data_IF_171926861003
#
_entry.id   IF_171926861003
#
_cell.length_a   1.000
_cell.length_b   1.000
_cell.length_c   1.000
_cell.angle_alpha   90.00
_cell.angle_beta   90.00
_cell.angle_gamma   90.00
#
_symmetry.space_group_name_H-M   'P 1'
#
loop_
_entity.id
_entity.type
_entity.pdbx_description
1 polymer ?
#
# COMPACT_ATOMS: atom_id res chain seq x y z
N UNK A 1 16.21 -1.38 -4.72
CA UNK A 1 15.08 -0.60 -3.98
C UNK A 1 13.99 -1.13 -4.59
N UNK A 2 13.29 -1.35 -3.68
CA UNK A 2 11.37 -2.46 -4.65
C UNK A 2 10.92 -0.92 -4.59
N UNK A 3 10.65 -1.04 -6.35
CA UNK A 3 9.57 -0.15 -7.05
C UNK A 3 8.00 -0.52 -7.10
N UNK A 4 6.98 0.44 -6.71
CA UNK A 4 5.64 -0.19 -6.32
C UNK A 4 5.14 0.64 -7.80
N UNK A 5 4.57 0.37 -8.75
CA UNK A 5 3.74 0.40 -9.55
C UNK A 5 2.13 0.85 -9.62
N UNK A 6 1.85 1.91 -9.56
CA UNK A 6 0.32 1.64 -8.86
C UNK A 6 -0.95 2.13 -9.77
N UNK A 7 -1.44 1.69 -10.32
CA UNK A 7 -2.15 1.32 -11.89
C UNK A 7 -3.86 1.63 -11.36
N UNK A 8 -4.81 2.90 -11.44
CA UNK A 8 -6.35 2.53 -11.41
C UNK A 8 -6.70 2.74 -13.11
N UNK A 9 -7.36 1.43 -12.74
CA UNK A 9 -8.11 1.32 -14.62
C UNK A 9 -9.57 1.39 -14.11
N UNK A 10 -9.75 1.89 -15.16
CA UNK A 10 -11.81 2.03 -14.90
C UNK A 10 -12.43 1.44 -15.85
N UNK A 11 -11.48 0.14 -16.41
CA UNK A 11 -12.15 -0.75 -17.29
C UNK A 11 -13.15 -0.23 -18.77
N UNK A 12 -14.01 -0.22 -19.02
CA UNK A 12 -14.83 -0.22 -20.60
C UNK A 12 -15.13 1.44 -20.15
N UNK A 13 -15.08 1.79 -19.62
CA UNK A 13 -14.79 3.91 -19.15
C UNK A 13 -13.86 4.11 -20.53
N UNK A 14 -14.51 5.37 -21.10
CA UNK A 14 -13.32 5.96 -21.91
C UNK A 14 -11.93 6.57 -21.30
N UNK A 15 -12.30 6.83 -19.85
CA UNK A 15 -11.25 7.41 -18.93
C UNK A 15 -9.88 6.89 -19.10
N UNK A 16 -8.84 7.96 -19.12
CA UNK A 16 -7.35 7.05 -18.84
C UNK A 16 -7.26 6.35 -17.57
N UNK A 17 -6.45 5.73 -17.57
CA UNK A 17 -5.34 4.63 -16.82
C UNK A 17 -5.01 5.42 -15.65
N UNK A 18 -5.19 5.90 -14.77
CA UNK A 18 -4.02 6.73 -13.68
C UNK A 18 -2.92 5.74 -13.50
N UNK A 19 -1.39 6.27 -13.65
CA UNK A 19 -0.39 5.42 -13.03
C UNK A 19 0.61 6.23 -12.61
N UNK A 20 1.00 5.77 -11.66
CA UNK A 20 1.82 6.42 -10.16
C UNK A 20 3.08 5.22 -9.55
N UNK A 21 4.16 5.52 -9.64
CA UNK A 21 5.75 5.42 -8.54
C UNK A 21 5.53 5.64 -7.49
N UNK A 22 5.90 4.95 -6.45
CA UNK A 22 6.32 4.53 -5.02
C UNK A 22 7.56 3.86 -5.15
N UNK A 23 8.20 4.11 -3.99
CA UNK A 23 9.46 2.98 -3.11
C UNK A 23 8.85 3.32 -2.13
N UNK A 24 7.68 3.47 -1.25
CA UNK A 24 7.36 3.79 -0.41
C UNK A 24 5.92 2.59 -0.03
N UNK A 25 6.18 0.72 0.69
CA UNK A 25 5.22 0.28 0.62
C UNK A 25 3.93 0.58 1.31
N UNK A 26 3.96 1.81 2.06
CA UNK A 26 2.90 2.01 3.05
C UNK A 26 2.21 3.11 2.16
N UNK A 27 2.55 3.75 1.29
CA UNK A 27 1.99 4.41 0.25
C UNK A 27 1.56 3.59 -0.77
N UNK A 28 1.75 2.71 -1.43
CA UNK A 28 1.40 1.40 -1.70
C UNK A 28 0.35 1.00 -1.34
N UNK A 29 0.27 0.92 -0.14
CA UNK A 29 -0.70 -0.07 0.63
C UNK A 29 -1.59 1.17 0.78
N UNK A 30 -1.72 2.13 1.08
CA UNK A 30 -3.02 3.01 0.97
C UNK A 30 -3.12 3.61 -0.15
N UNK A 31 -2.41 3.13 -0.94
CA UNK A 31 -3.22 3.63 -2.47
C UNK A 31 -4.52 2.52 -2.99
N UNK A 32 -3.95 0.97 -2.47
CA UNK A 32 -5.19 -0.19 -2.57
C UNK A 32 -5.86 0.09 -1.80
N UNK A 33 -5.87 0.70 -0.20
CA UNK A 33 -6.48 0.96 0.73
C UNK A 33 -7.72 1.93 0.37
N UNK A 34 -7.44 3.15 -0.06
CA UNK A 34 -7.99 4.37 0.40
C UNK A 34 -8.26 4.89 -1.05
N UNK A 35 -7.22 5.12 -2.40
CA UNK A 35 -7.32 5.65 -3.40
C UNK A 35 -8.45 5.62 -3.88
N UNK A 36 -9.06 6.78 -4.86
CA UNK A 36 -10.45 6.65 -5.16
C UNK A 36 -9.80 7.18 -6.51
N UNK A 37 -10.30 6.57 -7.66
CA UNK A 37 -10.92 6.91 -9.42
C UNK A 37 -11.65 8.59 -9.13
N UNK A 38 -10.77 9.21 -9.48
CA UNK A 38 -11.76 11.47 -9.96
C UNK A 38 -12.91 10.75 -10.93
N UNK A 39 -12.87 10.03 -11.56
CA UNK A 39 -13.59 9.66 -13.12
C UNK A 39 -14.90 8.79 -12.75
N UNK A 40 -15.21 7.61 -12.14
CA UNK A 40 -15.69 6.37 -11.99
C UNK A 40 -16.10 6.17 -10.69
N UNK A 41 -16.89 5.22 -10.51
CA UNK A 41 -17.19 4.80 -9.32
C UNK A 41 -16.90 2.56 -9.31
N UNK A 42 -16.63 2.55 -10.68
CA UNK A 42 -16.24 1.33 -11.33
C UNK A 42 -14.92 1.35 -11.48
N UNK A 43 -14.41 1.01 -10.65
CA UNK A 43 -12.53 0.77 -11.16
C UNK A 43 -11.96 0.09 -10.47
N UNK A 44 -10.57 -0.55 -11.06
CA UNK A 44 -9.96 -1.57 -10.49
C UNK A 44 -8.43 -1.13 -9.87
N UNK A 45 -7.85 -1.06 -8.67
CA UNK A 45 -6.62 -0.91 -8.36
C UNK A 45 -5.52 -1.83 -8.45
N UNK A 46 -4.16 -1.53 -8.67
CA UNK A 46 -3.27 -2.49 -9.32
C UNK A 46 -2.21 -2.41 -8.47
N UNK A 47 -1.61 -2.73 -8.21
CA UNK A 47 -0.07 -2.35 -7.55
C UNK A 47 0.64 -3.66 -8.13
N UNK A 48 1.57 -3.63 -8.97
CA UNK A 48 2.76 -4.36 -9.77
C UNK A 48 3.65 -3.88 -8.82
N UNK A 49 4.94 -4.59 -8.36
CA UNK A 49 5.74 -4.90 -7.69
C UNK A 49 6.95 -6.12 -8.39
N UNK A 50 8.06 -6.37 -9.06
CA UNK A 50 8.27 -7.04 -9.31
C UNK A 50 7.69 -7.81 -10.09
N UNK A 51 7.62 -8.92 -10.21
CA UNK A 51 6.93 -9.53 -10.88
C UNK A 51 5.87 -10.47 -10.13
N UNK A 52 4.97 -9.46 -9.13
CA UNK A 52 4.12 -9.54 -8.92
C UNK A 52 2.98 -8.66 -8.77
N UNK A 53 1.62 -9.10 -8.70
CA UNK A 53 0.65 -8.07 -8.85
C UNK A 53 -0.52 -8.02 -7.85
N UNK A 54 -1.11 -7.70 -7.40
CA UNK A 54 -1.78 -7.26 -6.30
C UNK A 54 -3.22 -6.04 -6.35
N UNK A 55 -4.51 -6.92 -6.65
CA UNK A 55 -5.51 -6.29 -7.56
C UNK A 55 -6.65 -5.94 -6.14
N UNK A 56 -7.18 -4.35 -6.38
CA UNK A 56 -8.26 -4.56 -5.63
C UNK A 56 -9.58 -3.96 -6.30
N UNK A 57 -10.58 -4.62 -6.58
CA UNK A 57 -11.90 -4.24 -6.84
C UNK A 57 -12.82 -4.79 -6.58
N UNK A 58 -14.45 -4.88 -7.08
CA UNK A 58 -15.61 -5.09 -6.50
C UNK A 58 -15.00 -6.74 -5.96
N UNK A 59 -14.67 -7.13 -7.13
CA UNK A 59 -14.83 -8.53 -6.90
C UNK A 59 -13.32 -9.77 -6.09
N UNK A 60 -12.25 -8.38 -5.78
CA UNK A 60 -11.26 -9.40 -5.59
C UNK A 60 -10.55 -8.07 -4.55
N UNK A 61 -9.72 -8.57 -3.63
CA UNK A 61 -9.89 -7.34 -2.70
C UNK A 61 -8.17 -8.21 -1.95
N UNK A 62 -6.48 -8.09 -2.82
CA UNK A 62 -5.49 -8.58 -2.16
C UNK A 62 -4.94 -7.44 -1.37
N UNK A 63 -6.00 -6.32 -0.49
CA UNK A 63 -4.78 -5.42 0.33
C UNK A 63 -4.31 -5.98 1.62
N UNK A 64 -4.28 -7.23 1.65
CA UNK A 64 -4.13 -7.76 3.21
C UNK A 64 -3.01 -8.41 2.51
N UNK A 65 -3.41 -9.54 1.39
CA UNK A 65 -1.82 -9.59 1.10
C UNK A 65 -0.88 -9.19 0.94
N UNK A 66 -0.92 -8.07 0.07
CA UNK A 66 0.31 -7.07 -0.09
C UNK A 66 0.68 -6.59 1.14
N UNK A 67 -0.30 -6.39 2.06
CA UNK A 67 0.36 -5.92 3.59
C UNK A 67 0.89 -6.99 4.70
N UNK A 68 0.72 -8.44 4.20
CA UNK A 68 1.85 -9.14 4.66
C UNK A 68 2.92 -9.18 3.85
N UNK A 69 2.86 -9.21 2.83
CA UNK A 69 4.22 -9.00 2.23
C UNK A 69 5.57 -8.11 1.93
N UNK A 70 4.71 -6.83 2.22
CA UNK A 70 5.81 -5.47 1.80
C UNK A 70 5.51 -4.62 3.09
N UNK A 71 4.91 -4.64 4.11
CA UNK A 71 4.55 -3.70 5.33
C UNK A 71 4.76 -4.95 6.67
N UNK A 72 5.97 -4.84 6.98
CA UNK A 72 6.30 -5.57 8.23
C UNK A 72 5.49 -4.64 9.48
N UNK A 73 4.51 -6.20 9.70
CA UNK A 73 3.80 -5.73 10.97
C UNK A 73 4.94 -4.38 12.62
N UNK A 74 5.38 -3.52 12.32
CA UNK A 74 6.08 -2.28 13.28
C UNK A 74 5.17 -2.03 14.57
N UNK A 75 3.87 -2.91 14.86
CA UNK A 75 3.37 -2.33 15.82
C UNK A 75 4.50 -2.81 17.14
N UNK A 76 5.38 -3.53 17.04
CA UNK A 76 5.65 -4.23 18.29
C UNK A 76 7.07 -3.65 18.65
N UNK A 77 7.65 -3.19 17.12
CA UNK A 77 9.30 -2.71 17.25
C UNK A 77 8.96 -1.57 17.59
N UNK A 78 7.73 -0.11 17.17
CA UNK A 78 8.00 0.87 17.56
C UNK A 78 7.67 1.30 19.01
N UNK A 79 6.76 0.27 19.55
CA UNK A 79 6.43 0.19 21.33
C UNK A 79 8.06 -0.45 21.81
N UNK A 80 8.32 -1.18 21.40
CA UNK A 80 9.48 -1.94 21.92
C UNK A 80 10.68 -0.47 21.99
N UNK A 81 10.99 0.35 20.87
CA UNK A 81 11.99 1.60 20.69
C UNK A 81 11.75 2.64 21.68
N UNK A 82 10.34 2.93 21.77
CA UNK A 82 9.74 3.82 22.65
C UNK A 82 10.29 3.35 24.21
N UNK A 83 9.73 2.10 24.80
CA UNK A 83 9.59 1.37 26.50
C UNK A 83 11.78 1.51 26.40
N UNK A 84 12.28 1.37 25.38
CA UNK A 84 13.67 1.37 26.03
C UNK A 84 14.03 2.64 25.81
N UNK A 85 13.97 3.35 24.61
CA UNK A 85 14.30 4.83 24.85
C UNK A 85 13.83 5.60 26.50
N UNK A 86 12.64 5.15 26.79
CA UNK A 86 12.43 5.37 28.27
C UNK A 86 13.19 5.35 29.41
N UNK A 87 13.58 3.94 29.04
CA UNK A 87 14.27 3.21 30.35
C UNK A 87 16.03 3.29 30.37
N UNK A 88 16.47 3.40 29.46
CA UNK A 88 17.72 4.02 29.04
C UNK A 88 17.94 5.69 29.64
N UNK A 89 17.01 6.41 29.72
CA UNK A 89 16.48 8.00 29.71
C UNK A 89 16.65 7.93 31.14
N UNK A 90 16.07 6.99 32.12
CA UNK A 90 15.77 6.77 33.63
C UNK A 90 17.19 6.62 33.98
N UNK A 91 18.31 5.74 33.75
CA UNK A 91 19.63 5.09 34.17
C UNK A 91 20.69 6.41 34.31
N UNK A 92 20.17 7.94 34.11
CA UNK A 92 21.34 8.98 34.00
C UNK A 92 21.18 9.89 34.87
#
# INVERSE_FOLDING_TARGET
MTRFKLKITHGLSHHPDIIKVTTDPRQALRFLEREVSPYTRGFTKIVTTDNKQYVKSIAEDDSKAFRYDYVPYNQLDMIWQKLWGFVLNKCK
#
